data_IF_490491483874
#
_entry.id   IF_490491483874
#
_cell.length_a   1.000
_cell.length_b   1.000
_cell.length_c   1.000
_cell.angle_alpha   90.00
_cell.angle_beta   90.00
_cell.angle_gamma   90.00
#
_symmetry.space_group_name_H-M   'P 1'
#
loop_
_entity.id
_entity.type
_entity.pdbx_description
1 polymer ?
#
# COMPACT_ATOMS: atom_id res chain seq x y z
N UNK A 1 -8.86 -61.50 20.63
CA UNK A 1 -7.26 -61.89 21.05
C UNK A 1 -6.63 -60.78 20.45
N UNK A 2 -5.71 -61.08 21.51
CA UNK A 2 -4.27 -59.82 21.57
C UNK A 2 -3.40 -60.34 20.32
N UNK A 3 -2.42 -59.07 19.75
CA UNK A 3 -1.18 -59.14 19.65
C UNK A 3 -1.34 -57.69 17.96
N UNK A 4 -0.61 -56.64 18.50
CA UNK A 4 1.36 -56.63 18.53
C UNK A 4 1.29 -54.86 19.21
N UNK A 5 2.23 -55.18 19.76
CA UNK A 5 3.05 -53.68 21.01
C UNK A 5 4.47 -53.28 19.66
N UNK A 6 4.36 -51.66 20.11
CA UNK A 6 5.73 -51.58 20.11
C UNK A 6 6.51 -51.12 19.42
N UNK A 7 6.45 -50.23 18.29
CA UNK A 7 8.36 -49.93 17.96
C UNK A 7 8.43 -48.13 18.34
N UNK A 8 10.10 -48.13 19.42
CA UNK A 8 10.09 -47.26 19.78
C UNK A 8 10.66 -45.89 19.31
N UNK A 9 10.96 -44.50 19.42
CA UNK A 9 11.52 -43.54 19.10
C UNK A 9 12.65 -43.61 19.86
N UNK A 10 13.75 -43.27 19.66
CA UNK A 10 15.06 -42.26 20.28
C UNK A 10 16.05 -41.66 19.17
N UNK A 11 16.48 -40.74 19.43
CA UNK A 11 17.58 -39.93 18.91
C UNK A 11 18.38 -39.07 20.37
N UNK A 12 19.28 -38.99 20.72
CA UNK A 12 19.94 -38.05 22.07
C UNK A 12 20.78 -36.93 21.31
N UNK A 13 20.23 -35.89 22.52
CA UNK A 13 21.09 -34.69 22.50
C UNK A 13 22.40 -34.94 23.08
N UNK A 14 23.53 -34.14 22.40
CA UNK A 14 24.99 -33.35 22.78
C UNK A 14 26.06 -32.94 21.57
N UNK A 15 26.81 -32.29 21.43
CA UNK A 15 27.38 -31.17 22.93
C UNK A 15 27.50 -30.27 22.32
N UNK A 16 28.05 -28.78 23.59
CA UNK A 16 29.02 -27.88 23.63
C UNK A 16 30.11 -27.73 23.16
N UNK A 17 30.56 -26.23 22.39
CA UNK A 17 31.64 -25.48 22.50
C UNK A 17 33.16 -25.89 22.79
N UNK A 18 34.45 -25.33 21.78
CA UNK A 18 35.65 -24.68 22.13
C UNK A 18 36.03 -23.75 20.83
N UNK A 19 35.62 -22.55 21.55
CA UNK A 19 37.60 -21.43 22.09
C UNK A 19 38.43 -21.42 20.83
N UNK A 20 38.53 -20.54 20.45
CA UNK A 20 40.04 -19.83 20.19
C UNK A 20 39.81 -18.14 19.44
N UNK A 21 40.96 -17.45 20.38
CA UNK A 21 40.96 -16.28 19.94
C UNK A 21 42.08 -15.97 19.16
N UNK A 22 42.28 -14.75 18.63
CA UNK A 22 43.98 -13.74 18.33
C UNK A 22 43.45 -12.52 17.23
N UNK A 23 44.27 -11.72 18.05
CA UNK A 23 44.23 -10.25 17.70
C UNK A 23 45.48 -9.96 17.12
N UNK A 24 45.63 -8.95 16.02
CA UNK A 24 46.55 -8.23 15.63
C UNK A 24 46.85 -7.31 15.18
N UNK A 25 46.67 -5.98 15.43
CA UNK A 25 47.05 -4.81 14.89
C UNK A 25 48.18 -4.35 14.24
N UNK A 26 48.62 -3.74 13.44
CA UNK A 26 49.31 -3.17 12.72
C UNK A 26 48.66 -1.67 12.48
N UNK A 27 49.67 -0.22 13.00
CA UNK A 27 49.13 1.11 12.34
C UNK A 27 50.53 1.09 11.30
N UNK A 28 50.61 1.90 10.35
CA UNK A 28 51.30 3.00 9.65
C UNK A 28 50.34 4.21 9.36
N UNK A 29 50.61 5.51 9.39
CA UNK A 29 51.01 7.16 9.95
C UNK A 29 51.68 7.91 8.75
N UNK A 30 50.73 8.69 7.95
CA UNK A 30 51.35 9.18 7.17
C UNK A 30 50.43 10.27 7.27
N UNK A 31 51.19 11.78 7.84
CA UNK A 31 50.03 12.79 7.64
C UNK A 31 50.85 13.91 6.78
N UNK A 32 50.19 14.82 6.10
CA UNK A 32 50.02 16.28 5.71
C UNK A 32 48.93 16.50 4.76
N UNK A 33 48.27 17.86 5.61
CA UNK A 33 47.74 19.32 4.99
C UNK A 33 47.35 19.26 3.47
N UNK A 34 46.16 19.39 2.99
CA UNK A 34 46.23 20.40 2.42
C UNK A 34 44.57 21.27 3.20
N UNK A 35 44.84 22.70 3.03
CA UNK A 35 43.67 23.28 3.60
C UNK A 35 42.47 23.99 3.03
N UNK A 36 41.29 24.15 3.98
CA UNK A 36 40.11 24.69 3.35
C UNK A 36 39.20 24.63 2.66
N UNK A 37 38.04 24.13 2.64
CA UNK A 37 36.86 24.42 2.70
C UNK A 37 35.55 23.76 3.91
N UNK A 38 35.38 24.67 4.77
CA UNK A 38 34.00 24.65 5.27
C UNK A 38 32.67 24.13 4.20
N UNK A 39 32.13 22.98 4.28
CA UNK A 39 30.73 22.73 3.20
C UNK A 39 30.24 21.79 4.51
N UNK A 40 29.07 22.96 4.73
CA UNK A 40 28.07 22.49 5.94
C UNK A 40 27.46 21.46 5.53
N UNK A 41 26.84 20.82 6.75
CA UNK A 41 26.27 19.98 7.11
C UNK A 41 24.47 20.42 6.77
N UNK A 42 24.67 19.62 5.34
CA UNK A 42 22.86 19.84 5.03
C UNK A 42 22.02 19.12 5.49
N UNK A 43 21.12 19.63 6.66
CA UNK A 43 20.38 18.13 7.12
C UNK A 43 19.61 17.20 5.97
N UNK A 44 19.31 16.34 6.63
CA UNK A 44 18.22 15.50 5.44
C UNK A 44 17.47 16.63 5.09
N UNK A 45 16.94 16.09 3.36
CA UNK A 45 15.68 16.48 2.78
C UNK A 45 15.35 15.13 2.50
N UNK A 46 14.77 14.62 3.47
CA UNK A 46 13.46 13.88 3.18
C UNK A 46 12.47 14.75 2.63
N UNK A 47 12.17 13.97 1.41
CA UNK A 47 11.17 14.79 0.17
C UNK A 47 10.34 14.53 1.27
N UNK A 48 9.51 15.69 1.67
CA UNK A 48 8.28 15.83 2.05
C UNK A 48 7.54 15.98 0.76
N UNK A 49 7.15 14.78 -0.11
CA UNK A 49 6.12 14.57 -0.90
C UNK A 49 5.10 15.66 0.18
N UNK A 50 4.48 16.64 -0.77
CA UNK A 50 3.47 17.50 0.09
C UNK A 50 2.33 16.58 0.34
N UNK A 51 2.46 16.25 1.72
CA UNK A 51 0.94 15.57 2.11
C UNK A 51 -0.28 16.18 1.76
N UNK A 52 -0.72 15.81 0.20
CA UNK A 52 -1.87 15.76 0.02
C UNK A 52 -2.66 14.85 1.34
N UNK A 53 -3.78 16.36 2.01
CA UNK A 53 -4.45 16.23 3.00
C UNK A 53 -5.58 14.81 2.48
N UNK A 54 -5.24 13.62 2.66
CA UNK A 54 -6.12 12.73 2.03
C UNK A 54 -7.53 12.90 2.39
N UNK A 55 -8.34 12.85 1.46
CA UNK A 55 -9.52 13.58 2.34
C UNK A 55 -10.60 12.49 2.90
N UNK A 56 -10.69 10.92 2.39
CA UNK A 56 -11.20 10.28 3.55
C UNK A 56 -10.50 9.31 4.52
N UNK A 57 -8.64 9.83 4.20
CA UNK A 57 -8.14 8.95 5.70
C UNK A 57 -6.83 9.05 5.57
N UNK A 58 -6.25 7.79 5.55
CA UNK A 58 -4.97 7.59 6.05
C UNK A 58 -4.18 6.01 5.66
N UNK A 59 -3.07 5.86 4.78
CA UNK A 59 -2.70 4.00 4.97
C UNK A 59 -2.55 3.76 6.16
N UNK A 60 -3.17 2.25 5.69
CA UNK A 60 -3.19 1.28 7.05
C UNK A 60 -2.45 0.52 7.43
N UNK A 61 -2.26 0.09 8.57
CA UNK A 61 -1.15 -0.71 8.76
C UNK A 61 -1.93 -2.25 8.38
N UNK A 62 -1.35 -3.47 8.00
CA UNK A 62 -1.41 -4.74 7.76
C UNK A 62 -1.53 -5.66 9.36
N UNK A 63 -0.74 -5.07 10.05
CA UNK A 63 -1.18 -5.74 11.71
C UNK A 63 -2.46 -5.33 12.58
N UNK A 64 -3.22 -4.22 11.64
CA UNK A 64 -4.29 -2.80 12.25
C UNK A 64 -5.41 -3.07 11.42
N UNK A 65 -5.75 -4.22 10.96
CA UNK A 65 -6.72 -4.49 9.93
C UNK A 65 -7.91 -5.19 10.89
N UNK A 66 -9.10 -4.11 10.97
CA UNK A 66 -10.39 -4.39 11.50
C UNK A 66 -11.26 -5.79 10.70
N UNK A 67 -11.23 -5.13 9.17
CA UNK A 67 -12.11 -5.85 8.30
C UNK A 67 -11.09 -5.93 6.97
N UNK A 68 -11.91 -7.11 6.46
CA UNK A 68 -11.84 -7.51 5.05
C UNK A 68 -12.85 -6.85 4.33
N UNK A 69 -12.79 -6.10 2.80
CA UNK A 69 -13.63 -5.80 2.00
C UNK A 69 -13.60 -6.14 0.82
N UNK A 70 -13.91 -7.22 0.03
CA UNK A 70 -13.70 -7.53 -1.38
C UNK A 70 -14.17 -6.66 -2.35
N UNK A 71 -13.49 -6.51 -3.22
CA UNK A 71 -13.63 -5.56 -4.37
C UNK A 71 -13.96 -6.11 -6.05
N UNK A 72 -15.03 -6.52 -6.28
CA UNK A 72 -14.52 -7.26 -7.69
C UNK A 72 -14.77 -5.44 -9.07
N UNK A 73 -13.72 -6.34 -10.10
CA UNK A 73 -13.75 -4.98 -11.04
C UNK A 73 -14.66 -5.74 -12.43
N UNK A 74 -15.15 -5.20 -12.57
CA UNK A 74 -15.71 -5.26 -14.18
C UNK A 74 -15.86 -4.68 -15.53
N UNK A 75 -15.98 -5.26 -16.25
CA UNK A 75 -15.77 -3.97 -17.37
C UNK A 75 -15.83 -2.70 -17.13
N UNK A 76 -17.13 -2.11 -16.99
CA UNK A 76 -16.93 -0.41 -16.45
C UNK A 76 -17.35 -0.46 -15.34
N UNK A 77 -17.36 -1.53 -13.88
CA UNK A 77 -18.11 -1.50 -13.04
C UNK A 77 -17.51 -2.07 -11.57
N UNK A 78 -17.81 -1.65 -9.91
CA UNK A 78 -17.50 -2.29 -9.39
C UNK A 78 -18.69 -3.25 -8.54
N UNK A 79 -18.33 -4.17 -7.73
CA UNK A 79 -19.06 -4.90 -7.15
C UNK A 79 -18.72 -5.74 -5.67
N UNK A 80 -19.45 -4.96 -4.72
CA UNK A 80 -20.18 -3.87 -4.19
C UNK A 80 -19.89 -2.94 -4.82
N UNK A 81 -20.62 -1.53 -5.15
CA UNK A 81 -21.02 -0.20 -5.76
C UNK A 81 -21.11 0.60 -4.21
N UNK A 82 -20.95 0.18 -3.19
CA UNK A 82 -21.27 0.56 -2.09
C UNK A 82 -20.72 -0.15 -0.86
N UNK A 83 -20.05 0.90 0.08
CA UNK A 83 -19.55 0.58 1.32
C UNK A 83 -19.90 1.03 2.34
N UNK A 84 -20.38 0.58 3.63
CA UNK A 84 -20.31 1.26 5.14
C UNK A 84 -18.92 0.76 6.00
N UNK A 85 -18.80 1.66 6.84
CA UNK A 85 -17.10 1.53 7.06
C UNK A 85 -17.53 2.62 8.33
N UNK A 86 -16.83 2.34 9.26
CA UNK A 86 -17.00 3.50 10.77
C UNK A 86 -15.94 4.05 10.72
N UNK A 87 -16.31 5.12 11.51
CA UNK A 87 -14.40 6.14 12.05
C UNK A 87 -13.96 5.40 12.50
N UNK A 88 -12.79 5.48 12.42
CA UNK A 88 -11.30 5.27 12.65
C UNK A 88 -11.23 3.47 12.45
N UNK A 89 -12.02 3.31 11.50
CA UNK A 89 -11.90 1.58 11.07
C UNK A 89 -11.08 1.51 10.03
N UNK A 90 -10.44 0.55 10.32
CA UNK A 90 -8.74 -0.09 9.19
C UNK A 90 -9.67 -0.90 7.94
N UNK A 91 -9.93 -0.89 7.16
CA UNK A 91 -10.42 -1.94 5.82
C UNK A 91 -8.99 -2.20 5.27
N UNK A 92 -9.34 -3.73 5.01
CA UNK A 92 -8.19 -4.43 3.74
C UNK A 92 -8.88 -4.20 2.76
N UNK A 93 -8.98 -3.55 1.67
CA UNK A 93 -9.61 -3.98 0.31
C UNK A 93 -8.62 -4.90 -0.41
N UNK A 94 -9.46 -5.96 -1.08
CA UNK A 94 -8.81 -6.94 -1.69
C UNK A 94 -9.53 -6.79 -3.10
N UNK A 95 -8.97 -6.26 -4.37
CA UNK A 95 -9.25 -5.51 -5.27
C UNK A 95 -9.02 -6.35 -6.29
N UNK A 96 -9.91 -7.33 -6.89
CA UNK A 96 -10.12 -8.32 -7.88
C UNK A 96 -10.33 -7.62 -9.52
N UNK A 97 -9.72 -7.68 -10.63
CA UNK A 97 -9.94 -7.43 -11.98
C UNK A 97 -10.69 -8.46 -12.29
N UNK A 98 -11.68 -8.58 -12.67
CA UNK A 98 -12.28 -10.01 -13.58
C UNK A 98 -12.72 -9.20 -14.97
N UNK A 99 -12.34 -8.47 -15.64
CA UNK A 99 -12.53 -7.93 -17.12
C UNK A 99 -11.19 -7.81 -17.94
N UNK A 100 -11.30 -8.03 -18.91
CA UNK A 100 -9.59 -7.80 -20.11
C UNK A 100 -9.57 -6.46 -20.50
N UNK A 101 -10.10 -5.63 -19.18
CA UNK A 101 -9.52 -3.83 -19.64
C UNK A 101 -8.94 -3.72 -18.20
N UNK A 102 -7.78 -2.89 -18.05
CA UNK A 102 -7.42 -2.01 -16.55
C UNK A 102 -8.38 -0.98 -16.56
N UNK A 103 -7.83 -1.30 -14.31
CA UNK A 103 -8.79 -0.47 -14.10
C UNK A 103 -7.78 -0.05 -12.22
N UNK A 104 -8.31 1.12 -12.14
CA UNK A 104 -7.74 1.20 -10.81
C UNK A 104 -9.04 1.45 -9.74
N UNK A 105 -8.77 1.67 -8.64
CA UNK A 105 -9.63 2.76 -7.21
C UNK A 105 -8.68 2.88 -6.69
N UNK A 106 -9.18 4.40 -6.76
CA UNK A 106 -8.97 5.23 -5.84
C UNK A 106 -9.74 5.98 -4.99
N UNK A 107 -9.76 6.12 -3.69
CA UNK A 107 -10.32 6.85 -2.58
C UNK A 107 -10.23 8.34 -2.20
N UNK A 108 -11.30 8.33 -2.36
CA UNK A 108 -11.51 10.20 -2.49
C UNK A 108 -12.42 11.32 -2.22
N UNK A 109 -13.01 11.85 -1.97
CA UNK A 109 -14.06 12.94 -2.34
C UNK A 109 -14.11 13.24 -3.47
N UNK A 110 -15.13 14.00 -3.95
CA UNK A 110 -15.50 14.45 -5.39
C UNK A 110 -14.77 15.21 -5.77
N UNK A 111 -14.16 16.83 -4.89
CA UNK A 111 -13.04 16.85 -5.56
C UNK A 111 -11.72 16.72 -5.82
N UNK A 112 -11.28 15.44 -4.53
CA UNK A 112 -9.99 14.68 -5.42
C UNK A 112 -10.09 13.67 -6.17
N UNK A 113 -11.05 13.12 -6.18
CA UNK A 113 -11.47 12.43 -7.67
C UNK A 113 -11.31 13.27 -8.83
N UNK A 114 -11.92 14.66 -9.20
CA UNK A 114 -12.26 15.44 -9.93
C UNK A 114 -10.69 15.68 -10.40
N UNK A 115 -9.77 16.26 -9.14
CA UNK A 115 -8.56 16.57 -9.73
C UNK A 115 -7.67 15.59 -10.21
N UNK A 116 -7.91 14.15 -9.97
CA UNK A 116 -7.39 13.33 -10.21
C UNK A 116 -7.48 12.83 -11.63
N UNK A 117 -8.80 12.77 -11.84
CA UNK A 117 -9.22 12.59 -13.40
C UNK A 117 -8.60 13.56 -14.63
N UNK A 118 -8.71 14.96 -13.82
CA UNK A 118 -7.86 15.68 -14.74
C UNK A 118 -6.41 15.77 -14.89
N UNK A 119 -5.60 15.16 -14.06
CA UNK A 119 -4.41 14.55 -14.34
C UNK A 119 -4.60 13.91 -15.00
N UNK A 120 -4.92 12.45 -15.18
CA UNK A 120 -5.43 11.40 -16.07
C UNK A 120 -5.13 11.98 -17.35
N UNK A 121 -6.31 12.75 -17.46
CA UNK A 121 -6.78 12.96 -18.85
C UNK A 121 -4.97 13.76 -19.49
N UNK A 122 -4.62 14.74 -18.84
CA UNK A 122 -3.66 15.55 -19.10
C UNK A 122 -1.96 14.57 -19.29
N UNK A 123 -1.94 13.19 -19.15
CA UNK A 123 -1.21 12.44 -18.82
C UNK A 123 -1.48 11.79 -20.22
N UNK A 124 -2.58 11.40 -20.58
CA UNK A 124 -3.38 10.82 -21.94
C UNK A 124 -2.40 12.03 -23.16
N UNK A 125 -2.65 12.78 -22.62
CA UNK A 125 -2.70 14.05 -24.05
C UNK A 125 -1.14 13.84 -24.39
N UNK A 126 -0.26 13.44 -23.01
CA UNK A 126 1.06 14.21 -22.74
C UNK A 126 1.68 12.35 -23.41
N UNK A 127 1.00 11.33 -23.94
CA UNK A 127 1.44 9.69 -24.13
C UNK A 127 2.09 9.72 -22.78
N UNK A 128 2.18 9.87 -21.82
CA UNK A 128 2.38 9.20 -20.78
C UNK A 128 1.56 7.96 -19.73
N UNK A 129 1.71 6.98 -19.40
CA UNK A 129 1.48 5.94 -18.72
C UNK A 129 0.12 6.16 -17.73
N UNK A 130 -0.33 5.63 -17.75
CA UNK A 130 -1.86 6.11 -17.19
C UNK A 130 -2.17 5.53 -15.42
N UNK A 131 -1.01 4.47 -14.98
CA UNK A 131 -0.80 3.74 -14.10
C UNK A 131 -0.54 4.65 -13.11
N UNK A 132 -1.42 5.08 -12.47
CA UNK A 132 -0.82 6.38 -10.83
C UNK A 132 -0.45 5.02 -9.85
N UNK A 133 1.19 4.65 -9.63
CA UNK A 133 1.31 3.98 -8.41
C UNK A 133 1.70 5.00 -7.60
N UNK A 134 1.92 6.22 -7.49
CA UNK A 134 2.64 7.11 -6.87
C UNK A 134 0.88 7.25 -5.64
N UNK A 135 0.14 7.48 -5.92
CA UNK A 135 -1.32 7.97 -5.29
C UNK A 135 -1.07 6.60 -3.65
N UNK A 136 -1.28 7.13 -2.65
CA UNK A 136 -1.36 6.48 -1.33
C UNK A 136 -2.63 5.73 -1.06
N UNK A 137 -3.39 6.46 -1.72
CA UNK A 137 -5.29 5.90 -1.75
C UNK A 137 -5.12 5.32 -3.08
N UNK A 138 -4.71 5.08 -4.08
CA UNK A 138 -4.79 4.05 -4.86
C UNK A 138 -4.14 3.30 -5.02
N UNK A 139 -5.10 2.34 -6.08
CA UNK A 139 -4.12 1.15 -6.71
C UNK A 139 -4.31 1.02 -8.16
N UNK A 140 -4.01 1.00 -9.34
CA UNK A 140 -3.98 0.39 -10.30
C UNK A 140 -4.29 -1.41 -10.41
N UNK A 141 -4.67 -1.67 -11.21
CA UNK A 141 -5.49 -3.50 -11.13
C UNK A 141 -5.90 -3.70 -12.46
N UNK A 142 -4.29 -4.54 -12.89
CA UNK A 142 -4.34 -5.29 -14.53
C UNK A 142 -5.15 -5.94 -14.31
N UNK A 143 -5.83 -6.32 -15.86
CA UNK A 143 -6.60 -7.53 -15.90
C UNK A 143 -6.16 -8.33 -15.45
N UNK A 144 -7.58 -9.21 -14.71
CA UNK A 144 -7.20 -10.57 -14.37
C UNK A 144 -6.31 -10.81 -13.17
N UNK A 145 -5.94 -9.46 -12.36
CA UNK A 145 -4.72 -9.00 -11.40
C UNK A 145 -5.71 -8.98 -9.84
N UNK A 146 -5.22 -9.54 -9.20
CA UNK A 146 -5.68 -9.06 -7.55
C UNK A 146 -5.34 -8.16 -6.75
N UNK A 147 -5.36 -6.71 -6.17
CA UNK A 147 -4.24 -6.41 -5.49
C UNK A 147 -4.82 -5.70 -4.32
N UNK A 148 -3.68 -5.42 -3.31
CA UNK A 148 -4.68 -4.93 -1.76
C UNK A 148 -4.75 -3.84 -1.33
N UNK A 149 -5.58 -2.64 -0.99
CA UNK A 149 -5.27 -1.60 -0.44
C UNK A 149 -5.92 -1.81 1.21
N UNK A 150 -4.83 -1.33 1.84
CA UNK A 150 -5.22 -0.79 3.06
C UNK A 150 -5.19 0.48 3.92
N UNK A 151 -6.45 0.84 3.83
CA UNK A 151 -7.07 2.19 4.75
C UNK A 151 -7.57 2.21 5.64
N UNK A 152 -6.65 3.34 6.29
CA UNK A 152 -7.74 3.79 7.61
C UNK A 152 -8.31 5.14 7.57
N UNK A 153 -10.05 4.84 7.95
CA UNK A 153 -10.95 5.84 7.57
C UNK A 153 -10.96 6.87 8.54
N UNK A 154 -10.28 7.76 8.76
CA UNK A 154 -9.97 9.28 10.04
C UNK A 154 -11.02 10.25 9.96
N UNK A 155 -12.11 10.01 8.62
CA UNK A 155 -13.12 11.11 8.61
C UNK A 155 -14.45 10.37 8.31
N UNK A 156 -15.90 11.00 9.07
CA UNK A 156 -16.86 10.90 8.85
C UNK A 156 -17.14 11.46 7.48
N UNK A 157 -18.26 11.07 6.94
CA UNK A 157 -18.71 11.66 5.77
C UNK A 157 -19.31 10.37 4.46
N UNK A 158 -19.37 10.97 3.27
CA UNK A 158 -19.77 10.42 2.41
C UNK A 158 -18.54 10.53 1.36
N UNK A 159 -18.18 9.72 1.12
CA UNK A 159 -16.47 9.66 0.01
C UNK A 159 -17.15 8.68 -1.06
N UNK A 160 -16.25 8.45 -2.26
CA UNK A 160 -16.26 7.23 -3.40
C UNK A 160 -14.67 6.79 -3.69
N UNK A 161 -15.10 5.73 -4.17
CA UNK A 161 -14.63 4.94 -4.48
C UNK A 161 -14.21 5.14 -6.48
N UNK A 162 -13.39 5.51 -7.34
CA UNK A 162 -13.60 5.58 -8.52
C UNK A 162 -12.27 4.68 -9.52
N UNK A 163 -12.65 4.56 -10.37
CA UNK A 163 -11.66 4.60 -11.71
C UNK A 163 -11.75 5.66 -12.82
N UNK A 164 -10.66 6.56 -12.56
CA UNK A 164 -10.71 8.00 -13.24
C UNK A 164 -9.62 7.86 -14.39
N UNK A 165 -9.23 6.49 -14.78
CA UNK A 165 -9.13 6.49 -16.15
C UNK A 165 -9.64 7.00 -17.21
N UNK A 166 -9.20 7.54 -18.72
CA UNK A 166 -10.08 7.96 -19.13
C UNK A 166 -11.25 7.49 -19.81
N UNK A 167 -12.50 7.82 -19.77
CA UNK A 167 -14.01 7.44 -20.25
C UNK A 167 -14.56 6.48 -19.24
N UNK A 168 -14.05 5.81 -18.28
CA UNK A 168 -14.14 4.86 -17.06
C UNK A 168 -15.10 5.12 -16.17
N UNK A 169 -14.98 6.34 -15.66
CA UNK A 169 -15.76 7.10 -14.37
C UNK A 169 -16.98 7.61 -15.37
N UNK A 170 -16.71 8.04 -16.78
CA UNK A 170 -18.32 8.78 -17.49
C UNK A 170 -18.75 7.73 -17.66
N UNK A 171 -18.42 6.19 -18.02
CA UNK A 171 -19.41 5.57 -18.29
C UNK A 171 -19.99 4.61 -16.70
N UNK A 172 -19.67 5.17 -15.85
CA UNK A 172 -20.56 4.88 -14.27
C UNK A 172 -19.24 3.87 -13.60
N UNK A 173 -18.20 3.97 -13.84
CA UNK A 173 -17.41 3.02 -12.85
C UNK A 173 -17.21 3.84 -11.46
N UNK A 174 -18.08 3.86 -10.57
CA UNK A 174 -17.74 4.89 -9.32
C UNK A 174 -18.51 3.96 -8.17
N UNK A 175 -18.46 3.83 -6.97
CA UNK A 175 -18.95 3.77 -5.89
C UNK A 175 -18.76 4.58 -4.86
N UNK A 176 -19.67 4.17 -3.92
CA UNK A 176 -19.89 5.01 -2.19
C UNK A 176 -19.13 4.34 -1.68
N UNK A 177 -18.59 5.13 -0.47
CA UNK A 177 -17.99 4.92 0.71
C UNK A 177 -18.88 5.80 1.63
N UNK A 178 -20.08 5.41 2.96
CA UNK A 178 -20.24 6.22 4.06
C UNK A 178 -19.69 5.97 5.18
N UNK A 179 -18.65 6.48 5.47
CA UNK A 179 -18.30 6.53 6.86
C UNK A 179 -19.08 7.39 8.12
N UNK A 180 -19.49 5.96 8.92
CA UNK A 180 -20.46 6.46 9.69
C UNK A 180 -19.67 6.80 11.03
N UNK A 181 -20.60 7.92 11.91
CA UNK A 181 -19.65 8.52 13.03
C UNK A 181 -19.78 7.09 13.95
N UNK A 182 -18.65 7.46 15.43
CA UNK A 182 -18.90 6.64 15.99
C UNK A 182 -20.10 6.86 17.30
N UNK A 183 -20.94 6.24 17.61
CA UNK A 183 -22.34 6.98 18.28
C UNK A 183 -21.46 6.22 19.54
#
# INVERSE_FOLDING_TARGET
>A
MFNQTTSKRSAPLSSAAVIAAATLVLSFQGANAHSGMEAGAMPGMAGAAAAQELTVGEPGAPTKVDRTIAITMKELSFEPNSVNVRLNETIRFVVSNKSEVDHELVLGDVEAQTAHRKEMIEMLEKGQDMHGDDDPNAVAVKAGETRELIWKFSRAGRFEFDCNIPGHFEAGMTGAINVEAKR
#
